data_IF_356580506187
#
_entry.id   IF_356580506187
#
_cell.length_a   1.000
_cell.length_b   1.000
_cell.length_c   1.000
_cell.angle_alpha   90.00
_cell.angle_beta   90.00
_cell.angle_gamma   90.00
#
_symmetry.space_group_name_H-M   'P 1'
#
loop_
_entity.id
_entity.type
_entity.pdbx_description
1 polymer ?
#
# COMPACT_ATOMS: atom_id res chain seq x y z
N UNK A 1 0.21 -58.52 20.55
CA UNK A 1 -0.21 -57.20 19.71
C UNK A 1 -0.24 -55.96 20.73
N UNK A 2 0.76 -55.61 21.01
CA UNK A 2 1.03 -54.31 21.92
C UNK A 2 1.76 -53.20 21.14
N UNK A 3 1.62 -53.17 20.04
CA UNK A 3 2.05 -51.97 19.26
C UNK A 3 1.53 -50.89 18.69
N UNK A 4 1.90 -49.62 18.77
CA UNK A 4 0.77 -48.65 18.54
C UNK A 4 0.60 -48.21 16.92
N UNK A 5 0.44 -49.04 16.15
CA UNK A 5 -0.01 -49.21 14.59
C UNK A 5 -1.69 -49.29 14.74
N UNK A 6 -2.36 -48.67 15.93
CA UNK A 6 -4.31 -49.04 15.74
C UNK A 6 -4.70 -48.32 14.99
N UNK A 7 -4.67 -47.43 14.57
CA UNK A 7 -5.02 -46.66 13.58
C UNK A 7 -4.06 -45.84 12.30
N UNK A 8 -3.43 -46.33 11.32
CA UNK A 8 -2.64 -45.84 10.32
C UNK A 8 -2.82 -44.19 10.09
N UNK A 9 -3.93 -44.30 9.60
CA UNK A 9 -4.50 -42.66 9.37
C UNK A 9 -4.51 -41.81 10.65
N UNK A 10 -5.13 -42.13 11.68
CA UNK A 10 -4.42 -41.30 13.14
C UNK A 10 -2.99 -41.02 13.51
N UNK A 11 -2.40 -42.05 12.78
CA UNK A 11 -1.20 -41.75 13.56
C UNK A 11 -0.41 -41.16 12.37
N UNK A 12 -0.80 -40.57 11.21
CA UNK A 12 -0.49 -39.74 9.83
C UNK A 12 -1.02 -38.81 10.56
N UNK A 13 -1.84 -38.38 10.79
CA UNK A 13 -2.44 -36.95 11.03
C UNK A 13 -1.69 -36.49 12.49
N UNK A 14 -1.84 -37.37 13.53
CA UNK A 14 -0.80 -36.79 14.42
C UNK A 14 1.04 -36.74 14.20
N UNK A 15 1.53 -37.35 12.88
CA UNK A 15 2.84 -37.01 12.41
C UNK A 15 2.77 -35.61 11.83
N UNK A 16 1.99 -35.53 11.17
CA UNK A 16 1.17 -34.31 10.15
C UNK A 16 1.71 -32.84 11.55
N UNK A 17 0.60 -33.11 12.19
CA UNK A 17 0.25 -32.30 13.56
C UNK A 17 1.84 -31.98 14.00
N UNK A 18 2.57 -33.39 14.47
CA UNK A 18 3.63 -32.70 15.50
C UNK A 18 5.03 -32.03 14.56
N UNK A 19 5.46 -32.92 12.98
CA UNK A 19 6.23 -31.80 12.46
C UNK A 19 6.22 -30.39 11.83
N UNK A 20 5.24 -29.95 12.19
CA UNK A 20 5.06 -28.65 12.03
C UNK A 20 5.46 -27.92 13.45
N UNK A 21 5.55 -28.43 14.23
CA UNK A 21 5.85 -27.70 15.60
C UNK A 21 7.87 -28.47 16.12
N UNK A 22 7.82 -29.47 16.27
CA UNK A 22 8.85 -30.44 16.39
C UNK A 22 9.70 -30.44 15.26
N UNK A 23 9.29 -30.01 14.33
CA UNK A 23 10.18 -30.12 12.87
C UNK A 23 10.55 -31.37 12.21
N UNK A 24 10.48 -32.09 11.28
CA UNK A 24 11.04 -32.81 10.56
C UNK A 24 11.76 -34.21 10.74
N UNK A 25 12.95 -33.50 11.51
CA UNK A 25 14.20 -34.10 11.87
C UNK A 25 13.99 -34.85 13.44
N UNK A 26 13.08 -34.11 14.24
CA UNK A 26 13.07 -34.79 15.71
C UNK A 26 11.44 -35.82 15.58
N UNK A 27 10.57 -35.58 14.59
CA UNK A 27 9.63 -36.26 14.06
C UNK A 27 10.53 -38.02 13.70
N UNK A 28 11.26 -37.85 12.97
CA UNK A 28 11.99 -38.73 12.53
C UNK A 28 12.57 -39.84 12.99
N UNK A 29 12.97 -39.04 14.50
CA UNK A 29 13.84 -39.27 15.98
C UNK A 29 12.38 -40.21 16.55
N UNK A 30 11.33 -39.71 16.81
CA UNK A 30 10.45 -39.94 17.94
C UNK A 30 9.65 -41.17 17.09
N UNK A 31 9.81 -41.05 15.71
CA UNK A 31 9.06 -42.69 15.07
C UNK A 31 10.35 -43.49 15.92
N UNK A 32 11.32 -43.41 15.72
CA UNK A 32 11.80 -44.94 16.37
C UNK A 32 11.48 -45.34 17.61
N UNK A 33 11.27 -44.71 18.21
CA UNK A 33 11.00 -44.93 20.11
C UNK A 33 9.32 -45.15 20.06
N UNK A 34 8.52 -45.51 18.70
CA UNK A 34 7.19 -45.66 18.28
C UNK A 34 7.58 -47.39 18.45
N UNK A 35 8.77 -47.93 18.34
CA UNK A 35 8.84 -49.15 18.57
C UNK A 35 9.06 -49.89 19.72
N UNK A 36 9.43 -49.11 20.57
CA UNK A 36 10.04 -49.33 21.90
C UNK A 36 9.39 -49.06 22.90
N UNK A 37 8.38 -47.98 23.15
CA UNK A 37 7.59 -47.74 23.84
C UNK A 37 6.24 -48.09 23.64
N UNK A 38 5.39 -48.26 24.82
CA UNK A 38 3.99 -48.84 24.77
C UNK A 38 3.11 -47.45 23.67
N UNK A 39 1.59 -47.60 23.17
CA UNK A 39 1.15 -47.07 22.43
C UNK A 39 0.82 -45.34 23.24
N UNK A 40 0.52 -46.12 24.42
CA UNK A 40 -0.30 -44.75 25.27
C UNK A 40 1.15 -43.93 26.31
N UNK A 41 2.37 -44.67 26.25
CA UNK A 41 3.45 -43.66 27.09
C UNK A 41 3.89 -42.98 25.76
N UNK A 42 4.05 -43.46 24.66
CA UNK A 42 4.56 -42.48 23.60
C UNK A 42 3.39 -41.78 23.27
N UNK A 43 2.28 -41.86 22.73
CA UNK A 43 1.50 -40.82 22.61
C UNK A 43 1.55 -39.50 23.63
N UNK A 44 1.65 -39.84 24.99
CA UNK A 44 1.65 -38.96 26.20
C UNK A 44 2.85 -38.23 25.99
N UNK A 45 4.21 -38.98 25.76
CA UNK A 45 5.33 -38.20 25.30
C UNK A 45 5.50 -37.51 24.25
N UNK A 46 4.78 -37.63 22.85
CA UNK A 46 4.81 -36.69 21.70
C UNK A 46 3.32 -35.35 22.17
N UNK A 47 2.52 -35.93 22.63
CA UNK A 47 1.63 -34.82 23.14
C UNK A 47 2.35 -33.75 24.42
N UNK A 48 3.20 -34.23 25.12
CA UNK A 48 3.92 -33.61 26.21
C UNK A 48 5.21 -32.96 25.30
N UNK A 49 5.79 -33.35 24.57
CA UNK A 49 6.64 -31.90 23.60
C UNK A 49 5.99 -31.22 22.80
N UNK A 50 4.83 -31.59 22.31
CA UNK A 50 4.48 -30.71 21.53
C UNK A 50 3.61 -29.88 21.96
N UNK A 51 2.92 -29.67 23.11
CA UNK A 51 2.43 -28.84 24.12
C UNK A 51 3.22 -27.85 24.55
N UNK A 52 5.11 -28.38 25.18
CA UNK A 52 5.97 -27.79 25.78
C UNK A 52 6.77 -27.07 24.82
N UNK A 53 6.38 -26.88 22.84
CA UNK A 53 6.95 -26.69 22.47
C UNK A 53 5.68 -25.26 21.93
N UNK A 54 4.64 -25.39 21.95
CA UNK A 54 3.28 -24.22 21.53
C UNK A 54 3.74 -23.23 22.61
N UNK A 55 3.55 -23.83 23.89
CA UNK A 55 3.88 -22.92 25.03
C UNK A 55 4.91 -21.86 25.22
N UNK A 56 6.28 -22.25 24.75
CA UNK A 56 7.33 -22.10 24.80
C UNK A 56 7.43 -21.09 23.30
N UNK A 57 6.56 -21.64 21.95
CA UNK A 57 6.16 -20.38 20.79
C UNK A 57 5.29 -19.33 21.93
N UNK A 58 4.29 -19.54 22.54
CA UNK A 58 3.37 -18.85 23.34
C UNK A 58 4.02 -17.42 23.78
N UNK A 59 5.42 -18.33 24.72
CA UNK A 59 5.53 -17.38 25.61
C UNK A 59 6.53 -16.28 25.00
N UNK A 60 7.64 -16.92 24.05
CA UNK A 60 8.31 -15.80 23.25
C UNK A 60 7.37 -14.99 22.16
N UNK A 61 6.56 -14.80 21.98
CA UNK A 61 5.40 -14.42 21.06
C UNK A 61 5.15 -13.48 21.86
N UNK A 62 4.73 -13.93 23.60
CA UNK A 62 4.39 -12.23 24.57
C UNK A 62 5.37 -12.01 24.91
N UNK A 63 6.84 -12.42 24.94
CA UNK A 63 7.79 -11.33 25.24
C UNK A 63 8.37 -10.59 23.94
N UNK A 64 8.33 -10.89 23.09
CA UNK A 64 7.98 -10.21 21.51
C UNK A 64 7.12 -8.79 21.22
N UNK A 65 5.93 -9.51 22.06
CA UNK A 65 4.41 -8.28 21.87
C UNK A 65 5.11 -7.71 22.83
N UNK A 66 5.52 -7.69 23.72
CA UNK A 66 6.06 -6.81 24.90
C UNK A 66 7.58 -5.84 24.60
N UNK A 67 8.26 -6.79 24.04
CA UNK A 67 9.18 -5.55 23.71
C UNK A 67 8.95 -4.57 22.44
N UNK A 68 7.39 -5.09 21.68
CA UNK A 68 7.72 -4.20 20.75
C UNK A 68 5.97 -3.36 21.36
N UNK A 69 6.17 -3.10 22.32
CA UNK A 69 4.97 -1.83 23.40
C UNK A 69 4.22 -2.59 22.99
N UNK A 70 3.38 -3.58 23.34
CA UNK A 70 2.18 -4.29 23.44
C UNK A 70 1.83 -4.44 24.90
N UNK A 71 0.65 -3.95 25.45
CA UNK A 71 0.72 -4.09 27.18
C UNK A 71 -0.90 -4.73 27.29
N UNK A 72 -1.64 -4.60 25.52
CA UNK A 72 -2.97 -5.65 25.71
C UNK A 72 -3.10 -6.39 24.96
N UNK A 73 -3.52 -7.97 25.43
CA UNK A 73 -3.39 -9.02 24.80
C UNK A 73 -4.21 -9.28 23.58
N UNK A 74 -5.24 -8.35 23.26
CA UNK A 74 -6.54 -8.49 22.47
C UNK A 74 -5.26 -7.70 21.49
N UNK A 75 -4.30 -6.88 21.40
CA UNK A 75 -4.19 -6.11 20.19
C UNK A 75 -2.50 -7.31 19.55
N UNK A 76 -2.22 -8.34 20.52
CA UNK A 76 -1.64 -9.22 19.63
C UNK A 76 -1.87 -10.03 18.46
N UNK A 77 -3.15 -9.85 18.29
CA UNK A 77 -4.03 -10.72 16.61
C UNK A 77 -4.07 -9.40 15.49
N UNK A 78 -4.06 -8.30 15.75
CA UNK A 78 -3.76 -7.14 15.19
C UNK A 78 -1.78 -7.69 14.73
N UNK A 79 -0.95 -7.66 15.78
CA UNK A 79 0.33 -7.77 15.66
C UNK A 79 0.55 -8.65 14.63
N UNK A 80 0.02 -9.77 14.73
CA UNK A 80 0.08 -11.48 14.12
C UNK A 80 0.12 -10.70 12.58
N UNK A 81 -1.28 -10.00 12.37
CA UNK A 81 -1.61 -9.73 11.12
C UNK A 81 -0.54 -9.00 10.29
N UNK A 82 -0.18 -7.83 10.88
CA UNK A 82 0.24 -7.00 10.51
C UNK A 82 1.74 -7.14 9.98
N UNK A 83 2.08 -8.08 11.17
CA UNK A 83 4.01 -8.59 11.17
C UNK A 83 3.76 -10.03 10.00
N UNK A 84 2.93 -10.35 9.66
CA UNK A 84 2.68 -11.77 8.64
C UNK A 84 2.56 -10.74 7.22
N UNK A 85 1.61 -9.85 7.27
CA UNK A 85 1.42 -8.64 6.00
C UNK A 85 2.98 -8.11 5.86
N UNK A 86 3.28 -7.40 6.72
CA UNK A 86 4.78 -6.75 6.81
C UNK A 86 6.03 -7.94 6.03
N UNK A 87 6.01 -9.01 7.02
CA UNK A 87 6.67 -10.09 6.23
C UNK A 87 6.54 -10.88 4.53
N UNK A 88 5.63 -11.00 3.89
CA UNK A 88 4.33 -10.80 2.95
C UNK A 88 5.23 -9.58 2.04
N UNK A 89 4.87 -8.67 1.82
CA UNK A 89 5.25 -7.31 1.53
C UNK A 89 6.86 -6.86 1.92
N UNK A 90 7.56 -7.47 2.34
CA UNK A 90 9.01 -7.14 2.79
C UNK A 90 9.59 -7.38 1.33
N UNK A 91 10.24 -6.53 0.84
CA UNK A 91 11.00 -6.46 -0.22
C UNK A 91 11.89 -7.23 -0.42
N UNK A 92 11.84 -8.32 -0.58
CA UNK A 92 12.78 -9.89 -0.42
C UNK A 92 14.54 -9.21 -1.17
N UNK A 93 14.43 -8.28 -1.92
CA UNK A 93 15.13 -8.02 -2.65
C UNK A 93 15.29 -5.96 -2.43
N UNK A 94 16.18 -5.52 -1.28
CA UNK A 94 16.31 -4.01 -1.08
C UNK A 94 16.43 -3.38 -2.35
N UNK A 95 17.05 -2.26 -3.17
CA UNK A 95 17.64 -2.02 -4.18
C UNK A 95 18.65 -1.95 -3.77
N UNK A 96 19.19 -1.96 -2.68
CA UNK A 96 20.81 -1.60 -2.15
C UNK A 96 21.55 -2.99 -2.43
N UNK A 97 20.31 -4.42 -1.48
CA UNK A 97 20.69 -5.52 -1.18
C UNK A 97 21.15 -6.42 -2.99
N UNK A 98 20.23 -6.12 -3.27
CA UNK A 98 20.70 -6.06 -5.18
C UNK A 98 22.10 -5.50 -6.00
N UNK A 99 22.28 -4.05 -5.69
CA UNK A 99 23.62 -3.78 -5.82
C UNK A 99 24.55 -4.25 -5.11
N UNK A 100 24.53 -4.91 -3.95
CA UNK A 100 25.27 -5.63 -3.22
C UNK A 100 25.87 -6.82 -4.16
N UNK A 101 24.31 -7.69 -4.51
CA UNK A 101 25.11 -8.80 -5.26
C UNK A 101 25.52 -8.90 -6.46
N UNK A 102 25.56 -7.50 -7.09
CA UNK A 102 26.03 -7.26 -8.34
C UNK A 102 27.09 -6.59 -8.16
N UNK A 103 27.89 -5.79 -7.51
CA UNK A 103 28.66 -5.21 -7.05
C UNK A 103 30.25 -5.55 -7.06
N UNK A 104 30.21 -6.82 -7.27
CA UNK A 104 31.03 -8.09 -7.88
C UNK A 104 31.85 -7.77 -9.36
N UNK A 105 30.67 -7.12 -10.23
CA UNK A 105 30.95 -7.13 -11.79
C UNK A 105 30.64 -6.20 -11.80
N UNK A 106 31.79 -4.94 -12.21
CA UNK A 106 31.57 -3.47 -12.71
C UNK A 106 30.33 -3.34 -14.09
N UNK A 107 30.45 -4.05 -15.08
CA UNK A 107 29.42 -3.94 -15.78
C UNK A 107 28.30 -4.30 -15.64
N UNK A 108 27.75 -5.32 -15.02
CA UNK A 108 26.54 -6.22 -14.25
C UNK A 108 26.11 -4.84 -13.68
N UNK A 109 26.75 -4.83 -12.73
CA UNK A 109 26.08 -2.81 -11.82
C UNK A 109 25.61 -1.94 -13.36
N UNK A 110 26.28 -1.64 -13.54
CA UNK A 110 26.14 -0.87 -14.47
C UNK A 110 25.07 -0.62 -15.58
N UNK A 111 24.70 -1.96 -16.04
CA UNK A 111 23.49 -2.55 -16.42
C UNK A 111 22.32 -2.29 -15.99
N UNK A 112 22.58 -3.37 -15.03
CA UNK A 112 21.57 -3.12 -13.64
C UNK A 112 20.79 -1.29 -13.24
N UNK A 113 21.52 -0.46 -12.92
CA UNK A 113 21.32 0.80 -12.38
C UNK A 113 21.57 1.24 -13.60
N UNK A 114 21.18 1.17 -14.97
CA UNK A 114 20.74 2.01 -16.22
C UNK A 114 18.87 1.29 -16.20
N UNK A 115 19.06 -0.04 -15.98
CA UNK A 115 17.55 -0.76 -16.02
C UNK A 115 16.67 0.20 -14.87
N UNK A 116 17.32 0.33 -13.48
CA UNK A 116 16.61 1.02 -12.78
C UNK A 116 15.97 2.40 -13.31
N UNK A 117 16.99 2.72 -13.57
CA UNK A 117 16.61 4.05 -14.33
C UNK A 117 15.41 4.29 -14.92
N UNK A 118 15.68 3.64 -16.07
CA UNK A 118 14.69 3.58 -16.90
C UNK A 118 13.57 3.09 -16.43
N UNK A 119 13.60 2.37 -15.27
CA UNK A 119 12.42 2.03 -14.54
C UNK A 119 11.76 2.76 -14.13
N UNK A 120 12.26 3.70 -12.85
CA UNK A 120 12.03 4.87 -12.49
C UNK A 120 11.41 6.09 -13.13
N UNK A 121 12.04 6.27 -14.67
CA UNK A 121 11.20 6.90 -15.25
C UNK A 121 9.99 6.38 -16.36
N UNK A 122 9.63 5.35 -16.19
CA UNK A 122 8.83 4.77 -16.63
C UNK A 122 7.48 4.87 -15.65
N UNK A 123 7.68 5.14 -14.80
CA UNK A 123 6.31 4.67 -13.75
C UNK A 123 5.73 6.10 -13.81
N UNK A 124 5.66 7.03 -14.36
CA UNK A 124 4.84 8.08 -14.85
C UNK A 124 4.06 7.89 -15.67
N UNK A 125 2.55 7.50 -15.10
CA UNK A 125 1.31 7.73 -15.74
C UNK A 125 0.32 6.85 -15.67
N UNK A 126 0.12 6.02 -14.86
CA UNK A 126 -1.46 5.46 -14.95
C UNK A 126 -1.26 4.70 -13.18
N UNK A 127 -0.22 4.17 -12.06
CA UNK A 127 -0.34 3.50 -11.02
C UNK A 127 0.17 4.01 -9.88
N UNK A 128 -0.65 4.92 -8.87
CA UNK A 128 0.05 5.18 -7.59
C UNK A 128 -0.91 4.88 -6.79
N UNK A 129 -1.14 3.80 -6.18
CA UNK A 129 -1.59 3.17 -4.67
C UNK A 129 -0.60 3.44 -3.99
N UNK A 130 -0.48 4.40 -3.23
CA UNK A 130 -0.79 4.58 -1.77
C UNK A 130 0.63 4.52 -0.91
N UNK A 131 1.51 5.60 -1.09
CA UNK A 131 2.25 6.44 0.05
C UNK A 131 1.77 7.85 0.54
N UNK A 132 1.94 7.48 1.65
CA UNK A 132 1.50 9.25 2.08
C UNK A 132 1.57 10.17 1.57
N UNK A 133 1.01 10.99 1.23
CA UNK A 133 1.11 12.03 0.03
C UNK A 133 1.29 13.08 1.29
N UNK A 134 2.58 13.60 1.23
CA UNK A 134 2.92 15.40 1.81
C UNK A 134 2.49 15.63 0.25
N UNK A 135 1.53 17.45 0.77
CA UNK A 135 1.41 17.90 -0.50
C UNK A 135 2.56 18.45 -0.97
N UNK A 136 2.25 17.74 -2.62
CA UNK A 136 3.65 18.14 -3.33
C UNK A 136 3.52 20.25 -3.26
N UNK A 137 4.91 20.11 -3.41
CA UNK A 137 5.49 21.66 -3.73
C UNK A 137 4.11 22.35 -4.94
N UNK A 138 3.21 23.63 -4.57
CA UNK A 138 2.74 24.23 -5.64
C UNK A 138 3.41 24.43 -7.15
N UNK A 139 2.55 23.97 -7.99
CA UNK A 139 2.99 23.80 -9.14
C UNK A 139 3.39 25.25 -9.35
N UNK A 140 4.97 25.63 -10.14
CA UNK A 140 5.76 26.55 -10.42
C UNK A 140 4.75 26.88 -11.95
N UNK A 141 4.24 27.75 -12.40
CA UNK A 141 3.56 28.16 -13.63
C UNK A 141 4.62 29.35 -14.41
N UNK A 142 6.04 29.24 -13.77
CA UNK A 142 6.32 30.04 -14.38
C UNK A 142 7.19 29.37 -15.87
N UNK A 143 6.77 29.62 -17.18
CA UNK A 143 7.38 29.18 -18.27
C UNK A 143 6.17 28.56 -19.03
N UNK A 144 5.15 28.61 -18.63
CA UNK A 144 3.67 27.99 -19.49
C UNK A 144 3.41 28.59 -20.61
N UNK A 145 2.77 28.85 -21.73
CA UNK A 145 2.23 29.29 -23.03
C UNK A 145 1.00 29.82 -22.02
N UNK A 146 0.84 31.04 -22.22
CA UNK A 146 -0.26 31.92 -21.73
C UNK A 146 -0.20 32.54 -20.69
N UNK A 147 0.72 32.27 -19.69
CA UNK A 147 0.93 32.86 -19.03
C UNK A 147 1.29 34.67 -18.50
N UNK A 148 1.21 35.31 -19.33
CA UNK A 148 1.48 36.28 -19.48
C UNK A 148 0.33 37.79 -19.71
N UNK A 149 -0.81 36.62 -20.25
CA UNK A 149 -1.98 37.00 -19.76
C UNK A 149 -3.40 37.02 -18.96
N UNK A 150 -2.31 36.38 -17.91
CA UNK A 150 -2.87 36.05 -16.48
C UNK A 150 -2.94 37.03 -15.58
N UNK A 151 -3.91 37.47 -14.87
CA UNK A 151 -3.42 38.53 -13.82
C UNK A 151 -3.54 37.43 -12.31
N UNK A 152 -2.36 38.17 -11.66
CA UNK A 152 -2.01 37.66 -10.41
C UNK A 152 -2.47 36.97 -9.47
N UNK A 153 -4.33 37.15 -9.56
CA UNK A 153 -5.07 36.05 -8.89
C UNK A 153 -5.30 34.96 -9.44
N UNK A 154 -5.31 34.99 -10.81
CA UNK A 154 -5.92 34.16 -11.84
C UNK A 154 -4.38 32.81 -11.43
N UNK A 155 -2.88 33.30 -11.47
CA UNK A 155 -1.78 32.54 -11.33
C UNK A 155 -1.85 32.34 -10.12
N UNK A 156 -2.28 32.56 -9.18
CA UNK A 156 -2.43 32.10 -7.72
C UNK A 156 -3.77 30.54 -8.16
N UNK A 157 -4.69 30.84 -8.65
CA UNK A 157 -6.18 30.06 -8.78
C UNK A 157 -5.41 28.91 -9.53
N UNK A 158 -4.83 28.86 -10.52
CA UNK A 158 -4.28 28.13 -11.63
C UNK A 158 -3.44 27.30 -10.46
N UNK A 159 -2.39 28.27 -9.94
CA UNK A 159 -1.11 27.17 -9.26
C UNK A 159 -2.04 26.09 -7.79
N UNK A 160 -2.86 26.60 -7.10
CA UNK A 160 -3.51 25.79 -6.29
C UNK A 160 -4.82 24.82 -7.20
N UNK A 161 -4.97 25.27 -8.17
CA UNK A 161 -6.20 24.15 -8.77
C UNK A 161 -5.51 23.13 -9.62
N UNK A 162 -3.87 22.79 -10.09
CA UNK A 162 -3.19 22.41 -10.66
C UNK A 162 -3.65 22.47 -12.28
N UNK A 163 -4.27 23.49 -12.87
CA UNK A 163 -4.62 23.47 -14.07
C UNK A 163 -3.82 24.93 -15.10
N UNK A 164 -3.60 23.91 -16.20
CA UNK A 164 -2.68 24.75 -17.50
C UNK A 164 -3.14 26.14 -17.50
N UNK A 165 -2.17 27.23 -17.86
CA UNK A 165 -2.88 28.55 -18.22
C UNK A 165 -3.46 28.40 -19.48
N UNK A 166 -2.92 28.00 -20.30
CA UNK A 166 -3.87 27.78 -21.96
C UNK A 166 -5.45 26.97 -21.38
N UNK A 167 -5.47 26.69 -20.41
CA UNK A 167 -6.67 25.66 -20.52
C UNK A 167 -7.21 26.64 -19.74
N UNK A 168 -6.95 27.23 -18.69
CA UNK A 168 -7.84 28.47 -17.92
C UNK A 168 -8.56 29.36 -18.69
N UNK A 169 -7.73 29.57 -19.72
CA UNK A 169 -8.44 31.04 -20.18
C UNK A 169 -9.26 30.41 -21.09
N UNK A 170 -9.40 29.01 -22.12
CA UNK A 170 -9.84 28.29 -22.96
C UNK A 170 -11.62 28.03 -22.18
N UNK A 171 -11.11 28.13 -20.83
CA UNK A 171 -12.66 27.67 -20.05
C UNK A 171 -13.24 29.10 -19.48
N UNK A 172 -12.34 30.25 -19.57
CA UNK A 172 -13.01 31.39 -19.10
C UNK A 172 -13.63 31.75 -20.06
N UNK A 173 -13.25 32.10 -21.72
CA UNK A 173 -14.38 32.19 -22.79
C UNK A 173 -15.82 31.88 -22.78
N UNK A 174 -14.96 30.12 -22.73
CA UNK A 174 -16.26 28.90 -22.84
C UNK A 174 -17.49 29.68 -21.75
N UNK A 175 -17.34 29.97 -20.59
CA UNK A 175 -18.25 30.37 -19.22
C UNK A 175 -18.94 31.61 -19.80
N UNK A 176 -17.69 32.64 -20.08
CA UNK A 176 -18.36 33.82 -20.96
C UNK A 176 -19.23 34.14 -21.58
N UNK A 177 -19.16 33.44 -22.99
CA UNK A 177 -19.86 33.08 -24.28
C UNK A 177 -21.14 32.44 -23.84
N UNK A 178 -21.17 31.56 -23.02
CA UNK A 178 -22.04 30.64 -22.09
C UNK A 178 -22.92 31.98 -21.17
N UNK A 179 -22.91 32.79 -20.55
CA UNK A 179 -23.06 33.84 -19.77
C UNK A 179 -23.71 34.71 -20.76
N UNK A 180 -23.24 34.80 -22.33
CA UNK A 180 -23.45 36.44 -22.83
C UNK A 180 -24.46 35.75 -23.60
N UNK A 181 -25.13 34.50 -23.92
CA UNK A 181 -26.28 33.77 -24.54
C UNK A 181 -27.44 33.71 -23.26
N UNK A 182 -27.09 33.24 -22.16
CA UNK A 182 -28.16 32.84 -21.51
C UNK A 182 -28.44 34.07 -20.36
N UNK A 183 -27.90 35.33 -20.74
CA UNK A 183 -27.81 36.18 -19.03
C UNK A 183 -27.97 35.68 -18.00
N UNK A 184 -27.04 34.78 -17.63
CA UNK A 184 -27.40 34.36 -16.21
C UNK A 184 -26.77 32.27 -16.26
N UNK A 185 -25.75 32.54 -15.49
CA UNK A 185 -25.39 30.93 -15.50
C UNK A 185 -25.38 30.35 -14.27
N UNK A 186 -26.07 28.54 -14.35
CA UNK A 186 -26.17 28.31 -12.78
C UNK A 186 -24.88 27.21 -13.22
N UNK A 187 -24.15 26.65 -12.18
CA UNK A 187 -23.17 26.12 -11.42
C UNK A 187 -23.18 24.10 -12.37
N UNK A 188 -24.55 24.23 -12.89
CA UNK A 188 -24.96 23.04 -13.06
C UNK A 188 -24.63 23.21 -14.94
N UNK A 189 -24.59 23.88 -15.53
CA UNK A 189 -24.36 24.37 -16.68
C UNK A 189 -23.00 24.41 -16.87
N UNK A 190 -22.19 25.52 -16.21
CA UNK A 190 -20.94 25.35 -16.06
C UNK A 190 -20.20 23.96 -15.51
N UNK A 191 -21.37 23.32 -15.20
CA UNK A 191 -20.51 21.23 -15.30
C UNK A 191 -20.46 20.65 -16.33
N UNK A 192 -21.61 21.43 -17.01
CA UNK A 192 -21.79 20.57 -18.61
C UNK A 192 -21.15 21.24 -19.47
N UNK A 193 -20.53 21.96 -19.58
CA UNK A 193 -19.98 23.13 -20.72
C UNK A 193 -18.34 22.38 -20.06
N UNK A 194 -17.83 22.31 -18.88
CA UNK A 194 -16.37 22.25 -18.71
C UNK A 194 -16.35 21.14 -18.04
N UNK A 195 -16.37 20.14 -19.55
CA UNK A 195 -15.73 18.50 -18.80
C UNK A 195 -14.44 18.43 -18.03
N UNK A 196 -14.35 19.08 -17.04
CA UNK A 196 -13.26 18.77 -15.44
C UNK A 196 -13.94 18.16 -14.13
N UNK A 197 -12.96 17.46 -13.61
CA UNK A 197 -13.31 17.64 -12.11
C UNK A 197 -14.22 18.73 -11.43
N UNK A 198 -15.16 18.46 -11.05
CA UNK A 198 -16.73 18.96 -10.16
C UNK A 198 -16.01 19.91 -9.27
N UNK A 199 -14.81 19.69 -8.41
CA UNK A 199 -14.57 20.40 -7.73
C UNK A 199 -13.66 21.56 -8.11
N UNK A 200 -12.93 21.36 -9.20
CA UNK A 200 -12.07 22.34 -10.02
C UNK A 200 -12.90 23.27 -10.80
N UNK A 201 -14.23 23.20 -10.92
CA UNK A 201 -15.05 23.77 -11.88
C UNK A 201 -16.03 24.15 -11.22
N UNK A 202 -16.28 24.09 -9.19
CA UNK A 202 -17.15 25.06 -8.79
C UNK A 202 -15.65 26.38 -8.12
N UNK A 203 -14.60 26.20 -7.65
CA UNK A 203 -14.04 26.98 -7.22
C UNK A 203 -13.31 28.01 -8.38
N UNK A 204 -13.40 27.84 -10.20
CA UNK A 204 -13.46 28.34 -10.90
C UNK A 204 -14.47 29.28 -11.41
N UNK A 205 -15.58 28.65 -10.93
CA UNK A 205 -16.73 29.58 -10.90
C UNK A 205 -17.18 30.70 -9.72
N UNK A 206 -16.74 29.87 -8.75
CA UNK A 206 -16.90 30.92 -7.40
C UNK A 206 -15.92 32.43 -7.53
N UNK A 207 -14.69 32.04 -8.42
CA UNK A 207 -14.14 33.65 -8.50
C UNK A 207 -14.29 33.85 -9.47
N UNK A 208 -14.84 33.66 -10.57
CA UNK A 208 -15.82 34.91 -12.03
C UNK A 208 -16.91 34.94 -10.91
N UNK A 209 -17.19 34.89 -10.31
CA UNK A 209 -18.42 35.14 -9.61
C UNK A 209 -18.13 36.48 -8.91
N UNK A 210 -16.53 36.06 -7.92
CA UNK A 210 -16.19 37.06 -7.06
C UNK A 210 -15.38 38.70 -7.43
N UNK A 211 -14.89 38.08 -8.97
CA UNK A 211 -14.63 38.87 -10.39
C UNK A 211 -15.69 39.51 -10.64
N UNK A 212 -16.83 39.39 -10.59
CA UNK A 212 -18.05 40.13 -11.31
C UNK A 212 -18.79 39.96 -12.63
N UNK A 213 -17.20 39.07 -13.18
CA UNK A 213 -18.22 38.77 -14.61
C UNK A 213 -19.01 38.02 -15.15
N UNK A 214 -19.27 37.42 -14.55
CA UNK A 214 -21.00 35.88 -14.26
C UNK A 214 -21.60 36.47 -12.80
N UNK A 215 -22.63 36.59 -13.31
CA UNK A 215 -24.12 36.99 -12.25
C UNK A 215 -24.66 35.70 -12.22
N UNK A 216 -24.95 34.88 -10.93
CA UNK A 216 -25.62 34.18 -10.71
C UNK A 216 -27.53 34.61 -10.54
N UNK A 217 -27.87 33.49 -11.50
CA UNK A 217 -29.74 33.87 -11.25
C UNK A 217 -30.22 33.67 -9.55
N UNK A 218 -30.38 34.77 -9.21
CA UNK A 218 -30.98 35.42 -8.08
C UNK A 218 -32.85 34.86 -8.52
N UNK A 219 -33.14 34.01 -8.37
CA UNK A 219 -34.71 33.38 -7.87
C UNK A 219 -35.18 34.33 -6.54
#
# INVERSE_FOLDING_TARGET
RRHGLIHPHKTRQNWCRYSTTLGEATTALLARFMQLLLPDDFDFLCEGLHSERLLCQQVQLLQESRRAGLVRLDSITLFKQCRRWRTAHRPKHTAFSELLAHVKNQVSTQVWLHKQLVKDASVDASSSKAIGRRKAPPLEIEGMPGYEKLNIRERELCADLRIMPEMYLHFKELLINEYEKLGSLRLANARAIIKIDVNKTRKLYDFLLAEGVIKKEIC
#
